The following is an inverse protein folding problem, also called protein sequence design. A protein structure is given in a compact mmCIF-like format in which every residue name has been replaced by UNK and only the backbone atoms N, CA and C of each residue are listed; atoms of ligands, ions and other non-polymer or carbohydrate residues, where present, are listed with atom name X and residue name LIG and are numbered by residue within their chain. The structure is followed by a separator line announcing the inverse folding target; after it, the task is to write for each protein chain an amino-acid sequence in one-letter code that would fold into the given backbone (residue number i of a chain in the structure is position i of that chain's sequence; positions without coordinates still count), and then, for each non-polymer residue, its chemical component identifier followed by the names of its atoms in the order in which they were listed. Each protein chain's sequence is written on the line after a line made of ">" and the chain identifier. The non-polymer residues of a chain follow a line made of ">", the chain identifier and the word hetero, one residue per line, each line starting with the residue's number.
data_IF_603588172613
#
_entry.id   IF_603588172613
#
_cell.length_a   1.000
_cell.length_b   1.000
_cell.length_c   1.000
_cell.angle_alpha   90.00
_cell.angle_beta   90.00
_cell.angle_gamma   90.00
#
_symmetry.space_group_name_H-M   'P 1'
#
loop_
_entity.id
_entity.type
_entity.pdbx_description
1 polymer ?
#
# COMPACT_ATOMS: atom_id res chain seq x y z
N UNK A 1 7.36 -23.06 29.40
CA UNK A 1 7.92 -22.08 28.58
C UNK A 1 7.32 -21.32 27.93
N UNK A 2 7.67 -19.48 28.11
CA UNK A 2 7.11 -18.46 27.36
C UNK A 2 7.85 -18.53 26.28
N UNK A 3 6.85 -18.49 24.43
CA UNK A 3 7.42 -18.24 23.24
C UNK A 3 8.18 -17.26 23.54
N UNK A 4 9.66 -16.98 23.06
CA UNK A 4 10.76 -15.87 22.63
C UNK A 4 10.32 -15.62 21.27
N UNK A 5 9.96 -14.75 20.95
CA UNK A 5 10.15 -13.74 19.51
C UNK A 5 12.15 -13.75 18.99
N UNK A 6 12.41 -14.36 18.16
CA UNK A 6 14.31 -15.10 18.02
C UNK A 6 14.49 -13.77 16.55
N UNK A 7 13.43 -13.28 15.60
CA UNK A 7 13.85 -12.92 14.19
C UNK A 7 12.50 -12.13 14.12
N UNK A 8 12.73 -10.93 13.89
CA UNK A 8 11.69 -10.04 13.74
C UNK A 8 12.45 -9.60 11.52
N UNK A 9 11.18 -9.90 10.99
CA UNK A 9 11.26 -9.28 9.58
C UNK A 9 10.55 -8.06 9.31
N UNK A 10 11.34 -7.22 8.45
CA UNK A 10 10.69 -5.47 8.62
C UNK A 10 10.66 -5.77 6.75
N UNK A 11 9.36 -5.26 6.78
CA UNK A 11 8.82 -4.94 5.43
C UNK A 11 8.99 -3.81 4.91
N UNK A 12 9.51 -3.71 3.48
CA UNK A 12 9.65 -2.65 3.04
C UNK A 12 8.04 -1.53 2.69
N UNK A 13 7.74 -0.66 2.53
CA UNK A 13 6.51 0.09 2.17
C UNK A 13 6.58 -0.27 0.34
N UNK A 14 7.38 -1.08 -0.76
CA UNK A 14 7.54 -0.92 -1.61
C UNK A 14 7.45 -0.23 -2.85
N UNK A 15 8.19 0.97 -1.79
CA UNK A 15 8.96 2.39 -2.62
C UNK A 15 10.73 1.93 -3.30
N UNK A 16 11.12 0.87 -3.16
CA UNK A 16 12.50 0.33 -3.07
C UNK A 16 13.18 0.43 -1.43
N UNK A 17 14.06 0.56 -2.27
CA UNK A 17 15.49 1.08 -1.68
C UNK A 17 16.38 2.49 -1.19
N UNK A 18 14.85 3.47 -1.80
CA UNK A 18 14.88 4.97 -1.54
C UNK A 18 15.54 5.16 -0.15
N UNK A 19 16.51 6.51 -0.17
CA UNK A 19 17.15 6.75 1.04
C UNK A 19 15.85 7.18 2.02
N UNK A 20 15.23 8.16 1.39
CA UNK A 20 14.06 8.59 2.64
C UNK A 20 12.83 7.26 2.88
N UNK A 21 12.55 6.14 2.46
CA UNK A 21 11.65 5.17 2.94
C UNK A 21 11.94 4.52 4.18
N UNK A 22 11.17 4.12 4.73
CA UNK A 22 11.10 3.49 6.03
C UNK A 22 10.15 2.10 5.68
N UNK A 23 10.38 0.69 6.15
CA UNK A 23 11.56 0.77 6.62
C UNK A 23 13.03 0.66 5.50
N UNK A 24 14.38 0.97 6.48
CA UNK A 24 15.43 0.88 5.57
C UNK A 24 16.72 0.44 6.07
N UNK A 25 17.19 -0.94 5.48
CA UNK A 25 18.00 -2.11 5.55
C UNK A 25 19.16 -1.45 6.27
N UNK A 26 19.90 -0.38 6.70
CA UNK A 26 20.94 0.05 7.57
C UNK A 26 20.09 0.74 8.37
N UNK A 27 19.08 0.75 9.00
CA UNK A 27 18.48 1.54 9.63
C UNK A 27 17.35 -0.01 10.97
N UNK A 28 17.01 -1.18 10.49
CA UNK A 28 16.62 -1.61 10.97
C UNK A 28 17.78 -2.84 11.48
N UNK A 29 18.91 -2.82 10.76
CA UNK A 29 20.16 -3.90 11.61
C UNK A 29 20.46 -2.88 12.99
N UNK A 30 20.09 -1.56 13.41
CA UNK A 30 20.42 -1.31 14.65
C UNK A 30 19.62 -1.33 15.24
N UNK A 31 18.05 -2.05 15.14
CA UNK A 31 17.44 -2.60 16.26
C UNK A 31 17.41 -3.88 16.42
N UNK A 32 18.05 -4.70 16.14
CA UNK A 32 19.10 -6.22 16.79
C UNK A 32 19.49 -5.81 18.05
N UNK A 33 19.56 -7.48 18.49
CA UNK A 33 20.43 -7.73 20.08
C UNK A 33 20.86 -9.53 19.57
N UNK A 34 21.54 -9.48 20.77
CA UNK A 34 22.20 -10.66 20.67
C UNK A 34 20.68 -11.61 21.01
N UNK A 35 19.57 -11.59 21.59
CA UNK A 35 18.29 -12.38 21.60
C UNK A 35 17.23 -12.08 20.72
N UNK A 36 17.28 -10.92 19.56
CA UNK A 36 16.39 -10.62 18.63
C UNK A 36 17.62 -10.85 17.35
N UNK A 37 17.19 -10.97 16.32
CA UNK A 37 17.83 -10.95 15.05
C UNK A 37 16.36 -9.77 14.79
N UNK A 38 16.94 -8.63 13.32
CA UNK A 38 16.31 -7.67 12.93
C UNK A 38 16.49 -7.29 11.28
N UNK A 39 16.17 -7.72 10.57
CA UNK A 39 16.27 -7.73 9.17
C UNK A 39 15.04 -6.92 8.35
N UNK A 40 15.45 -6.26 7.64
CA UNK A 40 14.73 -6.29 6.41
C UNK A 40 14.28 -7.37 5.51
N UNK A 41 12.59 -7.11 4.96
CA UNK A 41 12.49 -8.38 4.08
C UNK A 41 11.75 -7.86 2.80
N UNK A 42 11.54 -8.56 2.34
CA UNK A 42 10.60 -8.07 0.81
C UNK A 42 11.20 -6.92 0.02
N UNK A 43 12.39 -6.39 0.59
CA UNK A 43 12.55 -4.59 0.14
C UNK A 43 12.36 -4.66 -2.04
N UNK A 44 12.53 -5.81 -2.55
CA UNK A 44 12.56 -5.43 -3.67
C UNK A 44 10.78 -5.98 -4.54
N UNK A 45 10.37 -6.65 -3.65
CA UNK A 45 8.90 -7.39 -3.86
C UNK A 45 8.03 -5.85 -4.00
N UNK A 46 7.25 -5.93 -5.03
CA UNK A 46 6.11 -4.81 -5.43
C UNK A 46 5.53 -5.13 -4.55
N UNK A 47 4.36 -4.19 -4.16
CA UNK A 47 3.15 -3.98 -3.35
C UNK A 47 2.33 -5.28 -3.14
N UNK A 48 2.34 -5.15 -4.82
CA UNK A 48 1.03 -6.23 -4.96
C UNK A 48 1.37 -7.38 -4.75
N UNK A 49 2.34 -8.02 -4.83
CA UNK A 49 3.02 -9.24 -4.86
C UNK A 49 3.20 -9.68 -3.41
N UNK A 50 3.47 -8.64 -2.05
CA UNK A 50 3.33 -9.02 -0.90
C UNK A 50 2.24 -8.74 -0.33
N UNK A 51 0.82 -8.37 -1.27
CA UNK A 51 -0.29 -8.40 -0.56
C UNK A 51 -0.86 -9.80 -1.44
N UNK A 52 -0.16 -11.21 -2.34
CA UNK A 52 -0.58 -11.88 -2.65
C UNK A 52 0.01 -13.18 -1.33
N UNK A 53 1.04 -12.74 -0.85
CA UNK A 53 1.97 -13.20 0.11
C UNK A 53 1.10 -12.89 1.45
N UNK A 54 0.36 -12.34 2.04
CA UNK A 54 -0.44 -11.67 3.10
C UNK A 54 -1.44 -12.50 2.39
N UNK A 55 -2.70 -12.32 1.28
CA UNK A 55 -3.31 -13.49 1.11
C UNK A 55 -3.02 -15.07 1.82
N UNK A 56 -2.01 -15.57 1.38
CA UNK A 56 -1.42 -17.15 1.62
C UNK A 56 -1.59 -17.40 2.84
N UNK A 57 -1.46 -15.96 4.18
CA UNK A 57 -1.27 -16.14 5.41
C UNK A 57 -2.18 -15.50 6.06
N UNK A 58 -3.18 -16.92 6.80
CA UNK A 58 -4.60 -16.84 7.21
C UNK A 58 -4.23 -16.22 8.84
N UNK A 59 -3.46 -16.05 9.23
CA UNK A 59 -3.54 -15.75 10.56
C UNK A 59 -2.96 -13.95 10.64
N UNK A 60 -1.69 -13.87 9.31
CA UNK A 60 -1.62 -12.55 9.44
C UNK A 60 -2.51 -11.65 8.72
N UNK A 61 -3.20 -12.32 7.29
CA UNK A 61 -4.47 -11.10 7.00
C UNK A 61 -5.26 -11.32 8.03
N UNK A 62 -6.21 -12.07 9.09
CA UNK A 62 -6.53 -11.91 10.26
C UNK A 62 -6.11 -10.83 11.39
N UNK A 63 -4.93 -10.80 10.95
CA UNK A 63 -4.62 -9.58 12.13
C UNK A 63 -3.87 -8.26 11.31
N UNK A 64 -4.33 -8.21 9.87
CA UNK A 64 -3.63 -6.95 9.26
C UNK A 64 -4.69 -5.99 9.70
N UNK A 65 -3.40 -4.76 10.12
CA UNK A 65 -4.05 -3.53 9.83
C UNK A 65 -3.08 -2.36 9.31
N UNK A 66 -4.07 -1.63 8.25
CA UNK A 66 -3.10 -0.81 7.82
C UNK A 66 -3.42 0.63 7.77
N UNK A 67 -4.51 0.67 8.39
CA UNK A 67 -5.84 1.84 8.72
C UNK A 67 -4.27 2.53 9.41
N UNK A 68 -4.69 4.61 9.22
CA UNK A 68 -4.03 5.18 9.92
C UNK A 68 -4.65 6.14 10.81
N UNK A 69 -6.01 5.77 10.95
CA UNK A 69 -6.66 6.13 12.35
C UNK A 69 -6.35 5.68 13.27
N UNK A 70 -5.82 6.93 13.97
CA UNK A 70 -5.55 6.68 15.60
C UNK A 70 -7.14 5.66 16.36
N UNK A 71 -8.10 6.47 16.45
CA UNK A 71 -9.14 5.53 16.67
C UNK A 71 -9.85 4.93 15.62
N UNK A 72 -10.02 3.56 15.49
CA UNK A 72 -10.36 2.89 14.69
C UNK A 72 -11.67 2.07 15.57
N UNK A 73 -12.84 1.43 15.08
CA UNK A 73 -14.22 1.31 16.22
C UNK A 73 -13.81 -0.18 16.74
N UNK A 74 -14.16 -0.22 17.85
CA UNK A 74 -13.93 -1.40 18.74
C UNK A 74 -14.62 -2.47 18.27
N UNK A 75 -13.93 -3.04 18.00
CA UNK A 75 -14.63 -4.94 17.59
C UNK A 75 -13.16 -5.62 16.28
N UNK A 76 -14.04 -6.29 15.81
CA UNK A 76 -13.15 -7.32 14.64
C UNK A 76 -12.19 -6.61 13.40
N UNK A 77 -13.07 -5.33 13.84
CA UNK A 77 -12.21 -4.36 12.14
C UNK A 77 -11.77 -3.57 12.75
N UNK A 78 -10.72 -4.13 12.19
CA UNK A 78 -9.76 -3.23 12.11
C UNK A 78 -8.64 -1.78 11.25
N UNK A 79 -9.66 -1.72 10.40
CA UNK A 79 -9.60 -0.85 9.27
C UNK A 79 -10.69 -0.31 8.64
N UNK A 80 -11.18 0.92 8.79
CA UNK A 80 -11.85 2.05 8.47
C UNK A 80 -12.70 1.78 7.07
N UNK A 81 -11.83 1.18 6.24
CA UNK A 81 -12.81 0.95 4.56
C UNK A 81 -12.77 2.17 3.70
N UNK A 82 -12.56 3.31 4.42
CA UNK A 82 -12.69 4.63 3.80
C UNK A 82 -11.58 5.63 3.50
N UNK A 83 -10.28 5.43 4.08
CA UNK A 83 -9.38 5.85 4.06
C UNK A 83 -8.59 5.91 2.79
N UNK A 84 -7.79 6.66 2.71
CA UNK A 84 -6.81 6.39 1.61
C UNK A 84 -6.37 5.37 1.20
N UNK A 85 -5.36 4.72 2.56
CA UNK A 85 -4.41 3.85 2.67
C UNK A 85 -5.52 2.15 2.57
N UNK A 86 -6.64 2.24 3.03
CA UNK A 86 -8.01 1.25 2.99
C UNK A 86 -8.20 0.94 1.93
N UNK A 87 -8.83 1.67 1.16
CA UNK A 87 -9.47 1.90 0.28
C UNK A 87 -8.39 1.31 -1.20
N UNK A 88 -6.94 1.65 -1.26
CA UNK A 88 -5.90 1.16 -2.00
C UNK A 88 -5.70 -0.12 -1.54
N UNK A 89 -5.17 -0.19 -0.11
CA UNK A 89 -5.14 -1.89 -0.09
C UNK A 89 -6.34 -3.08 -0.29
N UNK A 90 -7.52 -2.52 -0.21
CA UNK A 90 -8.65 -3.27 -0.60
C UNK A 90 -8.81 -3.30 -2.06
N UNK A 91 -8.33 -2.50 -2.76
CA UNK A 91 -7.97 -2.38 -4.63
C UNK A 91 -6.81 -3.83 -4.21
N UNK A 92 -5.92 -3.34 -3.70
CA UNK A 92 -4.57 -4.67 -4.05
C UNK A 92 -5.38 -5.87 -3.68
N UNK A 93 -6.12 -6.23 -2.45
CA UNK A 93 -6.60 -7.52 -2.51
C UNK A 93 -7.86 -8.22 -3.43
N UNK A 94 -8.33 -6.50 -3.52
CA UNK A 94 -9.84 -7.32 -5.19
C UNK A 94 -9.12 -7.93 -6.27
N UNK A 95 -7.74 -7.22 -6.58
CA UNK A 95 -7.01 -7.01 -7.39
C UNK A 95 -6.47 -9.22 -7.74
N UNK A 96 -5.94 -9.22 -6.30
CA UNK A 96 -5.45 -10.51 -6.24
C UNK A 96 -6.16 -11.51 -5.54
N UNK A 97 -7.63 -11.57 -5.90
CA UNK A 97 -9.09 -12.16 -5.72
C UNK A 97 -9.06 -12.63 -3.81
N UNK A 98 -8.67 -11.53 -2.77
CA UNK A 98 -8.39 -12.27 -0.85
C UNK A 98 -9.21 -10.90 -0.58
N UNK A 99 -10.09 -9.96 -0.91
CA UNK A 99 -10.78 -9.20 -0.55
C UNK A 99 -11.76 -9.84 0.69
N UNK A 100 -12.42 -10.81 -0.13
CA UNK A 100 -13.59 -11.64 0.83
C UNK A 100 -12.61 -12.07 2.01
N UNK A 101 -11.52 -12.16 2.72
CA UNK A 101 -10.58 -12.83 3.00
C UNK A 101 -10.04 -11.13 4.23
N UNK A 102 -9.93 -10.18 3.88
CA UNK A 102 -9.61 -9.41 4.81
C UNK A 102 -10.06 -8.51 5.36
N UNK A 103 -10.11 -8.18 6.52
CA UNK A 103 -10.32 -7.71 7.57
C UNK A 103 -10.48 -5.98 7.57
N UNK A 104 -11.24 -5.95 6.23
CA UNK A 104 -12.24 -4.64 6.02
C UNK A 104 -13.73 -5.24 6.45
N UNK A 105 -14.54 -3.86 6.10
CA UNK A 105 -16.06 -3.32 6.58
C UNK A 105 -16.80 -3.80 5.44
N UNK A 106 -15.85 -3.98 4.12
CA UNK A 106 -16.74 -4.29 3.00
C UNK A 106 -16.31 -5.25 2.13
N UNK A 107 -16.89 -5.81 1.75
CA UNK A 107 -15.99 -7.12 0.61
C UNK A 107 -15.84 -6.59 -1.10
N UNK A 108 -16.02 -5.39 -0.87
CA UNK A 108 -16.03 -4.50 -2.74
C UNK A 108 -15.62 -3.07 -2.68
N UNK A 109 -14.92 -2.93 -3.44
CA UNK A 109 -14.69 -0.94 -3.31
C UNK A 109 -15.57 -0.57 -4.39
N UNK A 110 -15.84 0.27 -4.21
CA UNK A 110 -17.03 1.57 -5.44
C UNK A 110 -15.88 2.31 -6.16
N UNK A 111 -16.78 2.38 -7.52
CA UNK A 111 -15.76 3.71 -8.03
C UNK A 111 -16.01 5.27 -6.89
N UNK A 112 -16.75 5.26 -6.37
CA UNK A 112 -17.12 6.47 -5.76
C UNK A 112 -15.79 6.32 -4.74
N UNK A 113 -16.15 4.92 -3.91
CA UNK A 113 -14.77 5.28 -3.37
C UNK A 113 -13.05 5.19 -3.30
N UNK A 114 -12.84 5.10 -4.81
CA UNK A 114 -11.63 4.83 -5.18
C UNK A 114 -11.51 6.82 -5.14
N UNK A 115 -12.63 7.08 -6.46
CA UNK A 115 -12.52 8.87 -6.80
C UNK A 115 -12.27 9.36 -5.77
N UNK A 116 -12.64 9.12 -4.38
CA UNK A 116 -12.46 10.16 -3.09
C UNK A 116 -11.07 10.07 -2.89
N UNK A 117 -10.46 9.22 -2.62
CA UNK A 117 -8.58 8.66 -2.72
C UNK A 117 -8.19 9.17 -3.88
N UNK A 118 -8.30 9.08 -4.80
CA UNK A 118 -7.50 8.73 -6.27
C UNK A 118 -6.65 10.01 -6.43
N UNK A 119 -7.43 11.24 -5.72
CA UNK A 119 -6.90 12.65 -6.08
C UNK A 119 -5.84 13.39 -4.97
N UNK A 120 -5.44 12.60 -4.19
CA UNK A 120 -4.47 12.79 -3.18
C UNK A 120 -2.74 12.22 -3.89
N UNK A 121 -2.18 13.41 -4.00
CA UNK A 121 -1.59 13.65 -5.16
C UNK A 121 0.12 13.21 -4.21
N UNK A 122 0.22 11.98 -4.50
CA UNK A 122 1.23 11.31 -3.86
C UNK A 122 1.83 10.46 -5.07
N UNK A 123 3.05 10.12 -5.14
CA UNK A 123 4.09 9.26 -6.30
C UNK A 123 3.06 7.67 -5.94
N UNK A 124 2.99 7.35 -4.39
CA UNK A 124 3.02 6.10 -3.88
C UNK A 124 1.23 5.79 -4.86
N UNK A 125 0.11 6.50 -4.42
CA UNK A 125 -0.80 6.75 -5.72
C UNK A 125 -0.95 6.15 -6.52
N UNK A 126 0.15 6.99 -7.84
CA UNK A 126 0.18 6.52 -9.41
C UNK A 126 1.10 4.66 -8.59
N UNK A 127 2.36 4.57 -8.42
CA UNK A 127 2.34 3.32 -8.56
C UNK A 127 1.36 2.04 -8.20
N UNK A 128 0.79 2.10 -7.15
CA UNK A 128 0.01 1.40 -6.65
C UNK A 128 -1.52 1.15 -7.73
N UNK A 129 -1.93 2.07 -7.82
CA UNK A 129 -3.07 2.19 -9.14
C UNK A 129 -2.41 1.35 -10.46
N UNK A 130 -1.14 1.57 -11.08
CA UNK A 130 -0.47 1.22 -11.77
C UNK A 130 -0.11 -0.46 -11.50
N UNK A 131 -0.06 -0.68 -10.75
CA UNK A 131 -0.04 -2.30 -10.80
C UNK A 131 -1.26 -3.01 -10.37
N UNK A 132 -2.55 -2.11 -9.86
CA UNK A 132 -3.51 -2.55 -9.84
C UNK A 132 -4.37 -3.11 -10.89
N UNK A 133 -4.08 -2.13 -11.91
CA UNK A 133 -5.15 -1.86 -13.17
C UNK A 133 -4.89 -3.09 -14.01
N UNK A 134 -3.80 -3.85 -14.29
CA UNK A 134 -3.92 -5.34 -15.37
C UNK A 134 -5.06 -5.96 -14.66
N UNK A 135 -5.22 -6.57 -13.51
CA UNK A 135 -5.67 -7.52 -12.61
C UNK A 135 -7.12 -7.30 -13.13
N UNK A 136 -7.35 -5.80 -12.38
CA UNK A 136 -8.63 -5.33 -12.19
C UNK A 136 -9.32 -5.47 -13.49
N UNK A 137 -8.87 -5.47 -14.59
CA UNK A 137 -9.04 -5.31 -15.99
C UNK A 137 -9.55 -6.76 -16.55
N UNK A 138 -8.74 -7.65 -15.97
CA UNK A 138 -8.52 -9.56 -16.14
C UNK A 138 -9.94 -9.90 -15.29
N UNK A 139 -10.18 -9.78 -14.63
CA UNK A 139 -10.85 -9.63 -13.48
C UNK A 139 -12.24 -8.65 -14.49
N UNK A 140 -12.82 -7.98 -14.96
CA UNK A 140 -13.79 -7.65 -15.67
C UNK A 140 -14.41 -6.25 -14.66
N UNK A 141 -13.67 -5.65 -13.76
CA UNK A 141 -13.81 -4.55 -13.18
C UNK A 141 -13.59 -2.92 -13.91
N UNK A 142 -14.03 -3.07 -14.99
CA UNK A 142 -14.11 -1.60 -16.01
C UNK A 142 -14.51 -0.17 -15.24
N UNK A 143 -15.11 -0.68 -14.30
CA UNK A 143 -15.86 0.60 -13.31
C UNK A 143 -14.45 1.15 -13.14
N UNK A 144 -13.58 0.22 -12.28
CA UNK A 144 -12.58 0.70 -11.49
C UNK A 144 -11.05 0.95 -11.76
N UNK A 145 -11.40 0.19 -13.14
CA UNK A 145 -10.07 0.79 -14.29
C UNK A 145 -10.80 2.26 -15.14
N UNK A 146 -12.05 2.56 -15.19
CA UNK A 146 -11.86 3.51 -15.56
C UNK A 146 -11.71 4.82 -14.60
N UNK A 147 -12.17 4.86 -13.63
CA UNK A 147 -11.69 6.09 -12.38
C UNK A 147 -10.39 6.02 -11.92
N UNK A 148 -9.79 5.03 -12.28
CA UNK A 148 -8.02 4.79 -12.26
C UNK A 148 -7.43 5.48 -13.18
N UNK A 149 -7.90 4.95 -14.23
CA UNK A 149 -6.85 5.60 -15.44
C UNK A 149 -7.25 7.71 -15.53
N UNK A 150 -8.28 7.33 -15.52
CA UNK A 150 -8.85 9.10 -15.38
C UNK A 150 -7.87 10.02 -14.31
N UNK A 151 -7.66 9.36 -13.16
CA UNK A 151 -7.05 9.87 -11.86
C UNK A 151 -5.44 10.31 -12.18
N UNK A 152 -5.15 9.00 -12.82
CA UNK A 152 -3.63 8.41 -13.50
C UNK A 152 -3.56 9.74 -14.61
N UNK A 153 -4.12 9.71 -15.46
CA UNK A 153 -3.88 10.67 -16.39
C UNK A 153 -4.03 12.43 -15.85
N UNK A 154 -5.13 12.63 -15.24
CA UNK A 154 -5.15 14.16 -13.89
C UNK A 154 -4.07 14.31 -13.40
N UNK A 155 -3.26 13.25 -12.70
CA UNK A 155 -2.26 13.61 -12.13
C UNK A 155 -1.34 13.64 -13.42
N UNK A 156 -0.70 13.23 -14.45
CA UNK A 156 0.49 13.08 -14.90
C UNK A 156 0.07 14.32 -15.82
N UNK A 157 -1.32 15.21 -16.36
CA UNK A 157 -1.32 16.34 -16.33
C UNK A 157 -0.78 17.57 -15.18
N UNK A 158 -0.83 17.39 -14.22
CA UNK A 158 0.14 18.36 -13.03
C UNK A 158 0.94 18.20 -12.70
N UNK A 159 1.82 17.07 -13.09
CA UNK A 159 3.31 16.76 -13.11
C UNK A 159 3.77 17.28 -13.96
N UNK A 160 3.08 17.42 -15.26
CA UNK A 160 3.89 18.56 -16.55
C UNK A 160 3.84 19.80 -16.43
N UNK A 161 2.61 20.29 -15.50
CA UNK A 161 2.47 21.77 -15.84
C UNK A 161 3.53 22.24 -14.37
N UNK A 162 4.32 21.22 -13.21
CA UNK A 162 4.94 21.49 -12.45
C UNK A 162 6.33 21.79 -12.86
N UNK A 163 6.35 22.82 -13.42
CA UNK A 163 8.13 23.21 -13.37
C UNK A 163 9.11 23.41 -11.82
N UNK A 164 9.34 22.39 -11.99
CA UNK A 164 10.37 22.48 -11.04
C UNK A 164 11.34 23.70 -10.37
N UNK A 165 10.92 24.14 -9.13
CA UNK A 165 11.26 25.03 -8.60
C UNK A 165 12.93 25.51 -8.57
N UNK A 166 13.60 24.50 -8.66
CA UNK A 166 15.18 24.23 -9.05
C UNK A 166 15.36 24.76 -10.82
N UNK A 167 14.53 24.73 -11.78
CA UNK A 167 15.04 25.41 -12.81
C UNK A 167 14.07 26.75 -13.16
N UNK A 168 13.99 27.55 -11.83
CA UNK A 168 14.20 28.52 -12.17
C UNK A 168 15.45 29.15 -11.27
N UNK A 169 16.08 28.00 -10.73
CA UNK A 169 17.37 28.65 -10.01
C UNK A 169 18.70 28.72 -11.18
N UNK A 170 18.35 27.55 -12.25
CA UNK A 170 19.41 27.40 -13.42
C UNK A 170 19.00 28.61 -14.65
N UNK A 171 18.22 29.66 -14.78
CA UNK A 171 17.66 30.82 -15.35
C UNK A 171 18.37 31.96 -15.47
N UNK A 172 19.96 31.62 -14.64
CA UNK A 172 20.81 32.96 -14.38
C UNK A 172 21.80 32.63 -15.60
#
# INVERSE_FOLDING_TARGET
>A
MTPRLRSLAVASAGAGLAPAVVPNALVDAFHASHALDVHSAHATLPRLEKVRLLAGWPEGLAALRCCFMIRVPDGPVQNCGQCEKCVRTMLEFLAVGALDRAPFPTRDVTPEAVERVAYADSLATRIFFAEVTPSLAAQGRDDLVRVIRRALAHQEMRLRRREPWWRRLVRE
#
